data_IF_229562060445
#
_entry.id   IF_229562060445
#
_cell.length_a   1.000
_cell.length_b   1.000
_cell.length_c   1.000
_cell.angle_alpha   90.00
_cell.angle_beta   90.00
_cell.angle_gamma   90.00
#
_symmetry.space_group_name_H-M   'P 1'
#
loop_
_entity.id
_entity.type
_entity.pdbx_description
1 polymer ?
#
# COMPACT_ATOMS: atom_id res chain seq x y z
N UNK A 1 -11.39 -3.29 12.41
CA UNK A 1 -11.46 -3.14 11.40
C UNK A 1 -9.67 -2.83 11.03
N UNK A 2 -9.50 -3.10 9.23
CA UNK A 2 -8.27 -2.93 9.08
C UNK A 2 -7.71 -1.92 8.60
N UNK A 3 -6.76 -1.32 9.19
CA UNK A 3 -6.39 0.35 8.84
C UNK A 3 -5.21 0.41 7.96
N UNK A 4 -5.69 1.39 6.82
CA UNK A 4 -4.68 1.43 5.59
C UNK A 4 -4.15 2.31 5.32
N UNK A 5 -2.93 2.51 5.50
CA UNK A 5 -1.96 3.99 5.23
C UNK A 5 -2.28 4.40 4.11
N UNK A 6 -2.15 5.34 3.68
CA UNK A 6 -1.85 5.84 2.49
C UNK A 6 -0.28 6.98 2.51
N UNK A 7 0.46 6.46 1.25
CA UNK A 7 2.00 7.09 1.50
C UNK A 7 2.19 8.78 0.38
N UNK A 8 0.77 8.25 -0.57
CA UNK A 8 0.88 9.77 -1.30
C UNK A 8 -0.69 10.12 -1.43
N UNK A 9 -1.18 11.20 -2.24
CA UNK A 9 -2.09 11.44 -3.02
C UNK A 9 -2.95 10.40 -3.68
N UNK A 10 -4.28 9.06 -2.77
CA UNK A 10 -4.52 7.99 -3.40
C UNK A 10 -5.59 8.97 -4.12
N UNK A 11 -6.54 8.69 -5.47
CA UNK A 11 -7.74 9.01 -5.94
C UNK A 11 -8.57 8.31 -4.54
N UNK A 12 -10.03 9.54 -4.80
CA UNK A 12 -10.92 8.71 -3.31
C UNK A 12 -12.28 7.90 -4.15
N UNK A 13 -11.85 7.72 -5.75
CA UNK A 13 -12.62 6.99 -6.50
C UNK A 13 -12.29 5.70 -6.44
N UNK A 14 -11.46 5.47 -5.64
CA UNK A 14 -10.43 4.11 -5.45
C UNK A 14 -10.80 3.83 -4.46
N UNK A 15 -10.12 4.62 -3.20
CA UNK A 15 -10.89 4.44 -1.87
C UNK A 15 -11.85 4.42 -1.18
N UNK A 16 -12.93 4.85 -1.86
CA UNK A 16 -14.17 5.08 -1.83
C UNK A 16 -15.00 3.44 -1.57
N UNK A 17 -14.04 2.79 -2.08
CA UNK A 17 -14.37 1.38 -2.38
C UNK A 17 -14.86 0.24 -1.49
N UNK A 18 -13.56 0.93 -0.37
CA UNK A 18 -13.52 0.20 0.83
C UNK A 18 -14.99 0.69 1.62
N UNK A 19 -15.45 -0.88 2.34
CA UNK A 19 -16.23 -0.90 3.19
C UNK A 19 -15.89 -0.58 4.54
N UNK A 20 -16.72 0.72 4.59
CA UNK A 20 -16.68 1.87 6.03
C UNK A 20 -16.19 0.98 7.44
N UNK A 21 -17.15 -0.09 7.49
CA UNK A 21 -17.68 -1.04 8.26
C UNK A 21 -16.38 -1.55 8.85
N UNK A 22 -15.72 -2.17 7.75
CA UNK A 22 -14.65 -3.39 7.77
C UNK A 22 -13.07 -2.34 7.60
N UNK A 23 -13.09 -1.24 7.05
CA UNK A 23 -11.73 -0.38 6.95
C UNK A 23 -11.49 1.36 7.19
N UNK A 24 -10.56 1.47 7.26
CA UNK A 24 -10.24 2.63 7.59
C UNK A 24 -9.05 3.11 7.14
N UNK A 25 -9.20 4.11 6.39
CA UNK A 25 -8.33 4.68 5.30
C UNK A 25 -7.71 6.19 5.52
N UNK A 26 -6.22 6.31 6.03
CA UNK A 26 -6.23 7.09 6.15
C UNK A 26 -4.52 7.43 5.77
N UNK A 27 -4.04 8.51 5.63
CA UNK A 27 -2.10 8.75 5.43
C UNK A 27 -1.99 8.74 7.19
N UNK A 28 -2.40 8.88 8.08
CA UNK A 28 -2.03 9.04 9.72
C UNK A 28 -2.17 8.04 10.57
N UNK A 29 -2.57 6.96 9.49
CA UNK A 29 -2.27 5.57 10.51
C UNK A 29 -1.40 5.12 10.96
N UNK A 30 -1.08 5.16 12.25
CA UNK A 30 0.31 3.79 12.93
C UNK A 30 -0.42 2.56 12.80
N UNK A 31 1.00 1.67 12.52
CA UNK A 31 0.69 0.24 12.29
C UNK A 31 -0.32 0.28 11.84
N UNK A 32 -0.75 0.53 10.37
CA UNK A 32 -1.39 -0.33 9.19
C UNK A 32 -1.11 -1.78 9.05
N UNK A 33 -2.12 -2.41 9.32
CA UNK A 33 -2.59 -3.44 8.18
C UNK A 33 -2.44 -3.86 6.90
N UNK A 34 -2.30 -2.34 5.86
CA UNK A 34 -2.00 -2.29 4.50
C UNK A 34 -1.53 -1.06 4.16
N UNK A 35 -0.96 -1.30 3.40
CA UNK A 35 -0.16 0.20 2.66
C UNK A 35 -0.68 0.35 1.23
N UNK A 36 -1.51 1.72 0.58
CA UNK A 36 -1.12 2.13 -0.52
C UNK A 36 -0.68 2.96 -0.54
N UNK A 37 0.31 2.65 -1.97
CA UNK A 37 1.40 3.73 -1.82
C UNK A 37 1.46 3.84 -3.63
N UNK A 38 1.71 5.64 -4.16
CA UNK A 38 1.74 5.25 -5.28
C UNK A 38 3.46 5.60 -5.47
N UNK A 39 4.00 6.83 -5.60
CA UNK A 39 5.76 6.95 -5.85
C UNK A 39 6.43 7.42 -4.44
N UNK A 40 5.89 7.14 -3.67
CA UNK A 40 7.12 7.62 -1.92
C UNK A 40 8.11 5.94 -1.91
N UNK A 41 9.05 6.48 -1.94
CA UNK A 41 10.30 5.70 -1.23
C UNK A 41 9.89 4.70 -0.01
N UNK A 42 9.58 2.88 -0.18
CA UNK A 42 9.46 2.67 0.87
C UNK A 42 10.92 1.82 0.96
N UNK A 43 11.95 1.74 0.53
CA UNK A 43 13.31 1.00 0.82
C UNK A 43 13.77 0.89 1.71
N UNK A 44 14.27 2.36 2.79
CA UNK A 44 14.47 2.37 4.03
C UNK A 44 13.39 2.50 5.02
N UNK A 45 12.13 2.51 4.87
CA UNK A 45 11.22 2.24 5.53
C UNK A 45 11.05 0.93 6.46
N UNK A 46 11.06 1.15 7.78
CA UNK A 46 10.65 0.05 8.59
C UNK A 46 9.42 -0.61 8.48
N UNK A 47 8.88 -1.76 8.34
CA UNK A 47 7.68 -2.60 7.82
C UNK A 47 7.26 -3.19 8.74
N UNK A 48 6.71 -2.82 9.69
CA UNK A 48 5.43 -3.41 11.28
C UNK A 48 5.50 -4.70 10.61
N UNK A 49 5.19 -5.78 11.73
CA UNK A 49 5.16 -7.34 11.43
C UNK A 49 3.82 -7.16 11.79
N UNK A 50 2.94 -6.22 11.55
CA UNK A 50 1.63 -6.16 11.14
C UNK A 50 0.90 -6.23 10.07
N UNK A 51 2.15 -5.88 9.11
CA UNK A 51 1.48 -5.27 7.99
C UNK A 51 1.13 -6.78 7.33
N UNK A 52 0.42 -6.31 6.66
CA UNK A 52 -0.32 -7.58 5.58
C UNK A 52 -0.13 -7.94 4.16
N UNK A 53 -0.31 -6.36 3.75
CA UNK A 53 0.22 -5.91 2.25
C UNK A 53 0.27 -4.73 1.62
N UNK A 54 0.97 -4.38 0.73
CA UNK A 54 1.30 -3.46 -0.26
C UNK A 54 0.67 -3.29 -1.37
N UNK A 55 -0.33 -2.38 -1.78
CA UNK A 55 -0.77 -2.12 -3.21
C UNK A 55 0.22 -0.70 -3.57
N UNK A 56 0.52 -0.90 -4.60
CA UNK A 56 0.98 0.44 -5.57
C UNK A 56 0.18 0.57 -6.54
N UNK A 57 -0.45 1.80 -6.56
CA UNK A 57 -1.02 2.61 -7.76
C UNK A 57 0.36 2.98 -8.90
N UNK A 58 0.55 1.58 -9.66
CA UNK A 58 1.71 2.26 -11.17
C UNK A 58 1.95 0.86 -11.22
N UNK A 59 2.58 0.58 -12.38
CA UNK A 59 2.82 -1.04 -12.86
C UNK A 59 4.28 -1.28 -12.25
N UNK A 60 5.27 -0.49 -12.24
CA UNK A 60 6.96 -0.69 -11.43
C UNK A 60 6.95 -0.86 -9.62
N UNK A 61 7.56 -1.35 -9.47
CA UNK A 61 7.87 -2.18 -7.82
C UNK A 61 8.72 -1.34 -7.39
N UNK A 62 9.78 -0.27 -7.92
CA UNK A 62 11.38 -0.03 -7.38
C UNK A 62 11.60 0.63 -6.17
N UNK A 63 10.27 1.44 -5.74
CA UNK A 63 10.49 1.85 -4.83
C UNK A 63 9.38 1.13 -3.09
N UNK A 64 9.69 -0.37 -3.56
CA UNK A 64 9.02 -1.46 -2.55
C UNK A 64 10.38 -2.08 -2.53
N UNK A 65 10.28 -2.59 -0.90
CA UNK A 65 11.76 -3.51 -0.79
C UNK A 65 11.06 -4.87 -1.00
N UNK A 66 10.83 -5.40 -2.23
CA UNK A 66 9.74 -6.81 -2.91
C UNK A 66 10.50 -7.44 -1.87
N UNK A 67 11.96 -8.01 -1.78
CA UNK A 67 12.45 -9.07 -1.37
C UNK A 67 12.31 -9.04 0.27
N UNK A 68 12.60 -8.23 0.93
CA UNK A 68 11.97 -8.23 2.09
C UNK A 68 10.34 -8.22 2.45
N UNK A 69 9.63 -7.92 1.76
CA UNK A 69 8.45 -7.94 1.92
C UNK A 69 7.81 -9.08 1.63
N UNK A 70 8.46 -10.16 0.77
CA UNK A 70 7.99 -11.66 0.88
C UNK A 70 8.73 -12.40 1.65
N UNK A 71 9.92 -12.04 1.96
CA UNK A 71 10.83 -12.72 3.22
C UNK A 71 9.69 -12.68 4.96
N UNK A 72 8.97 -11.49 4.96
CA UNK A 72 8.24 -11.36 5.91
C UNK A 72 6.74 -11.99 5.37
N UNK A 73 6.71 -12.35 4.54
CA UNK A 73 4.92 -12.67 4.34
C UNK A 73 3.89 -11.46 3.85
N UNK A 74 4.79 -10.28 3.53
CA UNK A 74 3.72 -9.18 3.27
C UNK A 74 3.53 -9.44 1.08
N UNK A 75 2.27 -9.10 1.22
CA UNK A 75 1.89 -9.67 -0.42
C UNK A 75 2.12 -7.92 -1.35
N UNK A 76 3.12 -8.28 -2.22
CA UNK A 76 2.90 -6.36 -3.10
C UNK A 76 1.95 -6.82 -4.18
N UNK A 77 1.03 -5.88 -4.01
CA UNK A 77 0.38 -5.72 -5.38
C UNK A 77 0.70 -4.51 -6.01
N UNK A 78 0.33 -4.44 -7.77
CA UNK A 78 0.86 -3.65 -8.60
C UNK A 78 -0.36 -3.16 -9.44
N UNK A 79 -0.12 -2.07 -10.22
CA UNK A 79 -1.01 -1.93 -11.68
C UNK A 79 -0.32 -2.20 -13.08
N UNK A 80 0.05 -3.34 -13.78
CA UNK A 80 0.73 -3.18 -14.41
C UNK A 80 -0.43 -2.86 -15.75
N UNK A 81 0.05 -2.43 -16.79
CA UNK A 81 -0.59 -1.85 -17.79
C UNK A 81 -1.32 -0.67 -17.54
N UNK A 82 -1.45 0.24 -16.12
CA UNK A 82 -2.10 1.31 -16.00
C UNK A 82 -1.59 2.36 -16.72
N UNK A 83 -0.31 2.45 -16.91
CA UNK A 83 0.56 3.27 -17.81
C UNK A 83 0.85 2.65 -19.41
N UNK A 84 0.17 2.01 -19.75
CA UNK A 84 0.06 1.27 -21.18
C UNK A 84 -0.93 2.83 -22.11
N UNK A 85 -0.90 3.96 -22.20
CA UNK A 85 -1.64 4.80 -22.93
C UNK A 85 -0.27 5.24 -24.08
#
# INVERSE_FOLDING_TARGET
MYKIKTLNKIAAVGTRQFDKSKYEVSSTVEDPDAILVRSANMLDMELSPNLKAIARAGAGVNNIPVDLCAQKGIVVFNTPGANAN
#
